data_IF_864091667276
#
_entry.id   IF_864091667276
#
_cell.length_a   1.000
_cell.length_b   1.000
_cell.length_c   1.000
_cell.angle_alpha   90.00
_cell.angle_beta   90.00
_cell.angle_gamma   90.00
#
_symmetry.space_group_name_H-M   'P 1'
#
loop_
_entity.id
_entity.type
_entity.pdbx_description
1 polymer ?
#
# COMPACT_ATOMS: atom_id res chain seq x y z
N UNK A 1 21.14 15.98 -14.32
CA UNK A 1 21.05 16.55 -13.40
C UNK A 1 21.20 16.52 -11.55
N UNK A 2 21.32 17.35 -10.71
CA UNK A 2 22.14 16.81 -9.55
C UNK A 2 20.66 17.07 -8.68
N UNK A 3 20.46 15.54 -8.27
CA UNK A 3 19.30 15.78 -7.32
C UNK A 3 19.65 15.60 -5.68
N UNK A 4 19.86 16.81 -5.21
CA UNK A 4 19.93 16.52 -3.81
C UNK A 4 18.61 15.73 -3.01
N UNK A 5 18.94 15.59 -1.62
CA UNK A 5 18.17 15.02 -1.11
C UNK A 5 16.43 15.77 -0.90
N UNK A 6 16.91 17.34 -0.79
CA UNK A 6 15.71 18.31 -0.76
C UNK A 6 15.13 18.26 -2.36
N UNK A 7 15.37 17.92 -3.54
CA UNK A 7 14.99 18.17 -4.70
C UNK A 7 14.45 16.94 -5.01
N UNK A 8 14.02 15.40 -4.23
CA UNK A 8 13.80 14.30 -4.68
C UNK A 8 12.26 15.00 -4.81
N UNK A 9 11.54 13.87 -5.90
CA UNK A 9 10.65 13.56 -6.18
C UNK A 9 9.62 13.09 -4.69
N UNK A 10 8.42 12.76 -5.23
CA UNK A 10 7.30 12.58 -4.30
C UNK A 10 7.37 10.83 -3.44
N UNK A 11 7.76 10.48 -5.38
CA UNK A 11 8.41 9.13 -5.57
C UNK A 11 9.77 8.67 -5.14
N UNK A 12 10.84 9.49 -5.58
CA UNK A 12 11.79 9.11 -4.81
C UNK A 12 12.27 9.68 -3.49
N UNK A 13 11.92 10.11 -2.85
CA UNK A 13 11.83 10.39 -1.40
C UNK A 13 11.11 9.17 -0.72
N UNK A 14 9.97 8.73 -1.27
CA UNK A 14 9.33 7.25 -0.74
C UNK A 14 10.62 6.57 -0.57
N UNK A 15 10.75 5.84 -1.57
CA UNK A 15 11.39 4.92 -2.01
C UNK A 15 12.61 5.11 -1.08
N UNK A 16 13.36 6.40 -0.98
CA UNK A 16 14.50 6.91 -0.28
C UNK A 16 14.61 6.31 1.86
N UNK A 17 13.50 6.49 1.85
CA UNK A 17 12.68 6.90 3.17
C UNK A 17 12.62 4.89 3.26
N UNK A 18 12.08 4.39 2.31
CA UNK A 18 11.81 2.54 2.83
C UNK A 18 13.48 2.35 2.90
N UNK A 19 14.19 2.67 1.81
CA UNK A 19 15.70 2.24 1.79
C UNK A 19 16.40 2.27 3.40
N UNK A 20 16.54 3.28 4.10
CA UNK A 20 17.14 3.85 4.96
C UNK A 20 16.45 2.92 6.00
N UNK A 21 14.97 2.58 5.77
CA UNK A 21 14.67 1.73 7.16
C UNK A 21 14.75 0.25 7.19
N UNK A 22 15.35 -0.12 5.72
CA UNK A 22 15.98 -1.53 5.48
C UNK A 22 17.08 -1.70 6.02
N UNK A 23 17.79 -0.65 6.02
CA UNK A 23 19.27 -0.72 6.61
C UNK A 23 19.28 -0.91 7.51
N UNK A 24 18.24 -0.71 9.18
CA UNK A 24 17.81 -1.59 9.73
C UNK A 24 17.86 -3.01 10.31
N UNK A 25 17.22 -3.58 9.33
CA UNK A 25 17.35 -4.92 8.97
C UNK A 25 16.00 -5.68 9.77
N UNK A 26 15.46 -4.72 9.45
CA UNK A 26 13.87 -4.92 10.28
C UNK A 26 13.21 -6.20 9.99
N UNK A 27 12.36 -6.76 10.95
CA UNK A 27 11.35 -7.58 10.48
C UNK A 27 9.72 -7.15 10.52
N UNK A 28 10.00 -6.10 10.86
CA UNK A 28 8.23 -5.25 10.46
C UNK A 28 8.47 -3.89 10.05
N UNK A 29 7.92 -3.25 8.97
CA UNK A 29 7.63 -2.42 8.45
C UNK A 29 6.54 -2.00 8.50
N UNK A 30 6.45 -0.17 8.95
CA UNK A 30 5.22 0.47 9.06
C UNK A 30 5.02 1.59 7.84
N UNK A 31 4.63 1.43 6.94
CA UNK A 31 4.28 2.32 5.90
C UNK A 31 2.76 3.45 5.89
N UNK A 32 3.07 4.55 5.99
CA UNK A 32 2.04 5.68 6.34
C UNK A 32 1.70 5.97 5.15
N UNK A 33 0.50 5.77 4.68
CA UNK A 33 0.44 6.60 2.96
C UNK A 33 1.34 6.38 2.38
N UNK A 34 1.81 5.10 1.57
CA UNK A 34 2.92 5.13 1.04
C UNK A 34 2.51 5.76 -0.63
N UNK A 35 1.64 5.63 -0.59
CA UNK A 35 0.78 5.80 -1.94
C UNK A 35 -0.07 7.60 -2.23
N UNK A 36 0.31 8.02 -1.40
CA UNK A 36 -0.08 9.49 -1.04
C UNK A 36 0.71 10.24 -2.10
N UNK A 37 0.17 11.41 -2.70
CA UNK A 37 0.84 12.66 -3.22
C UNK A 37 1.76 12.13 -4.20
N UNK A 38 2.04 11.02 -4.86
CA UNK A 38 2.85 10.17 -6.02
C UNK A 38 2.35 10.35 -7.22
N UNK A 39 2.84 10.08 -8.66
CA UNK A 39 2.54 10.17 -9.48
C UNK A 39 1.95 8.34 -9.77
N UNK A 40 1.41 8.05 -10.84
CA UNK A 40 0.70 6.88 -10.88
C UNK A 40 2.12 5.73 -11.09
N UNK A 41 3.38 6.07 -11.83
CA UNK A 41 4.55 5.42 -11.90
C UNK A 41 5.16 5.36 -10.49
N UNK A 42 5.27 6.33 -9.83
CA UNK A 42 5.88 5.87 -8.63
C UNK A 42 5.12 5.09 -7.51
N UNK A 43 3.70 5.14 -8.10
CA UNK A 43 3.01 3.92 -7.03
C UNK A 43 3.33 2.62 -7.55
N UNK A 44 3.13 2.73 -8.80
CA UNK A 44 3.64 1.19 -9.12
C UNK A 44 4.77 0.75 -8.50
N UNK A 45 6.04 2.06 -8.90
CA UNK A 45 7.23 1.35 -8.20
C UNK A 45 7.34 1.07 -6.96
N UNK A 46 6.58 1.56 -5.63
CA UNK A 46 6.26 1.32 -4.49
C UNK A 46 5.14 0.11 -4.33
N UNK A 47 4.70 -0.01 -5.22
CA UNK A 47 3.92 -1.62 -5.36
C UNK A 47 5.09 -3.33 -5.05
N UNK A 48 5.87 -2.33 -6.36
CA UNK A 48 6.82 -3.71 -6.05
C UNK A 48 7.68 -3.59 -5.52
N UNK A 49 8.20 -2.72 -4.95
CA UNK A 49 9.04 -2.65 -3.73
C UNK A 49 8.34 -3.59 -2.52
N UNK A 50 6.93 -3.01 -1.83
CA UNK A 50 6.02 -3.76 -1.08
C UNK A 50 6.29 -5.50 -1.47
N UNK A 51 5.90 -5.77 -2.21
CA UNK A 51 5.49 -7.40 -3.09
C UNK A 51 7.14 -8.08 -2.84
N UNK A 52 8.62 -7.17 -3.34
CA UNK A 52 9.43 -7.74 -3.18
C UNK A 52 9.69 -7.87 -1.37
N UNK A 53 9.38 -6.93 -0.38
CA UNK A 53 9.28 -7.28 0.91
C UNK A 53 8.67 -8.25 1.61
N UNK A 54 7.85 -8.53 0.94
CA UNK A 54 6.93 -9.78 1.33
C UNK A 54 7.45 -10.91 1.09
N UNK A 55 8.20 -10.89 -0.24
CA UNK A 55 8.34 -12.07 -0.62
C UNK A 55 9.76 -12.76 0.04
N UNK A 56 10.51 -11.27 0.73
CA UNK A 56 11.51 -11.66 1.93
C UNK A 56 11.20 -11.65 3.20
N UNK A 57 9.78 -11.92 3.44
CA UNK A 57 9.18 -12.61 4.69
C UNK A 57 9.25 -11.60 5.99
N UNK A 58 9.59 -10.40 5.25
CA UNK A 58 9.22 -8.96 6.12
C UNK A 58 7.63 -8.59 6.29
N UNK A 59 7.43 -8.57 7.24
CA UNK A 59 6.02 -7.53 7.77
C UNK A 59 5.59 -6.78 7.91
N UNK A 60 4.69 -6.29 6.67
CA UNK A 60 4.63 -4.92 5.68
C UNK A 60 3.00 -4.65 6.70
N UNK A 61 2.87 -3.36 6.89
CA UNK A 61 2.11 -2.83 7.55
C UNK A 61 1.81 -1.63 6.90
N UNK A 62 0.21 -0.87 6.19
CA UNK A 62 0.19 -0.32 5.71
C UNK A 62 -1.09 0.40 5.61
N UNK A 63 -0.92 1.51 6.16
CA UNK A 63 -2.12 2.36 5.63
C UNK A 63 -2.15 3.52 4.88
N UNK A 64 -3.53 3.78 4.27
CA UNK A 64 -3.84 4.12 3.01
C UNK A 64 -4.91 4.30 2.37
N UNK A 65 -5.52 5.41 1.84
CA UNK A 65 -6.80 5.64 1.23
C UNK A 65 -7.21 5.32 0.14
N UNK A 66 -5.94 5.13 -0.46
CA UNK A 66 -5.69 4.34 -1.84
C UNK A 66 -6.17 3.08 -2.16
N UNK A 67 -7.75 2.05 -1.98
CA UNK A 67 -8.13 1.40 -1.61
C UNK A 67 -7.48 0.36 -2.73
N UNK A 68 -7.76 0.33 -3.84
CA UNK A 68 -7.55 -0.11 -5.36
C UNK A 68 -6.21 -0.84 -5.04
N UNK A 69 -5.13 0.47 -4.89
CA UNK A 69 -3.76 -0.21 -4.91
C UNK A 69 -3.27 -1.12 -3.79
N UNK A 70 -3.43 -0.69 -2.36
CA UNK A 70 -3.87 -1.09 -1.59
C UNK A 70 -4.16 -2.79 -1.12
N UNK A 71 -5.45 -2.67 -1.42
CA UNK A 71 -5.74 -4.20 -1.87
C UNK A 71 -5.08 -5.36 -2.57
N UNK A 72 -4.52 -4.55 -3.59
CA UNK A 72 -3.71 -5.28 -4.94
C UNK A 72 -2.43 -6.18 -4.19
N UNK A 73 -1.76 -5.34 -2.99
CA UNK A 73 -0.70 -5.87 -2.62
C UNK A 73 -0.70 -6.15 -1.48
N UNK A 74 -1.98 -6.42 -0.56
CA UNK A 74 -1.87 -7.21 0.85
C UNK A 74 -2.64 -8.01 0.57
N UNK A 75 -2.40 -9.04 1.78
CA UNK A 75 -2.84 -10.32 2.12
C UNK A 75 -4.17 -10.21 2.82
N UNK A 76 -3.84 -9.61 3.81
CA UNK A 76 -5.07 -9.26 4.69
C UNK A 76 -5.65 -7.62 4.78
N UNK A 77 -6.55 -7.52 4.73
CA UNK A 77 -6.74 -5.68 4.83
C UNK A 77 -8.07 -5.56 6.35
N UNK A 78 -7.88 -4.16 7.01
CA UNK A 78 -9.30 -3.88 7.70
C UNK A 78 -9.69 -2.64 7.02
N UNK A 79 -10.88 -2.28 7.13
CA UNK A 79 -11.99 -1.15 6.44
C UNK A 79 -11.65 -0.64 7.53
N UNK A 80 -11.74 0.71 8.12
CA UNK A 80 -12.16 1.52 8.81
C UNK A 80 -13.00 2.67 8.63
N UNK A 81 -13.75 2.63 9.09
CA UNK A 81 -15.17 3.45 9.00
C UNK A 81 -15.69 3.97 10.28
N UNK A 82 -15.38 5.53 10.21
CA UNK A 82 -16.02 6.04 11.29
C UNK A 82 -15.05 6.03 12.98
N UNK A 83 -13.73 5.84 12.76
CA UNK A 83 -13.24 5.20 14.04
C UNK A 83 -13.47 3.64 14.26
N UNK A 84 -14.32 3.41 13.52
CA UNK A 84 -14.24 1.62 13.79
C UNK A 84 -13.50 0.52 12.66
N UNK A 85 -13.11 -0.63 12.70
CA UNK A 85 -13.31 -1.39 12.15
C UNK A 85 -14.41 -2.31 11.45
N UNK A 86 -15.07 -1.49 10.22
CA UNK A 86 -16.06 -2.12 9.80
C UNK A 86 -16.35 -3.07 8.91
N UNK A 87 -14.54 -3.99 8.54
CA UNK A 87 -14.99 -5.20 7.85
C UNK A 87 -13.40 -5.24 7.86
N UNK A 88 -12.75 -6.84 7.64
CA UNK A 88 -11.45 -7.57 7.68
C UNK A 88 -11.28 -8.41 6.85
N UNK A 89 -10.26 -9.34 6.46
CA UNK A 89 -10.29 -10.24 5.89
C UNK A 89 -9.41 -9.99 4.43
N UNK A 90 -9.08 -11.43 3.48
CA UNK A 90 -8.59 -11.31 2.44
C UNK A 90 -9.20 -10.09 1.47
N UNK A 91 -8.38 -9.63 0.41
CA UNK A 91 -8.80 -8.90 -0.32
C UNK A 91 -9.78 -9.23 -1.28
N UNK A 92 -9.93 -10.12 -1.25
CA UNK A 92 -11.33 -11.12 -2.44
C UNK A 92 -12.12 -11.08 -1.64
N UNK A 93 -12.14 -11.44 -0.52
CA UNK A 93 -13.30 -11.66 0.27
C UNK A 93 -14.32 -10.10 0.60
N UNK A 94 -12.82 -8.62 0.62
CA UNK A 94 -13.42 -7.45 0.58
C UNK A 94 -14.09 -6.77 -0.04
N UNK A 95 -13.40 -7.20 -1.54
CA UNK A 95 -13.79 -6.85 -3.04
C UNK A 95 -15.17 -7.44 -3.43
N UNK A 96 -15.63 -8.71 -2.53
CA UNK A 96 -16.45 -8.94 -3.05
C UNK A 96 -17.90 -8.81 -1.93
N UNK A 97 -17.42 -8.41 -0.77
CA UNK A 97 -18.23 -7.94 0.42
C UNK A 97 -19.56 -7.03 0.05
N UNK A 98 -20.25 -7.19 -0.09
CA UNK A 98 -21.38 -5.76 -0.15
C UNK A 98 -21.20 -4.57 0.39
N UNK A 99 -21.39 -4.57 1.81
CA UNK A 99 -21.46 -3.60 2.81
C UNK A 99 -19.71 -3.00 2.33
N UNK A 100 -18.90 -3.60 2.08
CA UNK A 100 -17.62 -3.12 1.22
C UNK A 100 -17.70 -2.72 0.90
N UNK A 101 -17.81 -2.40 -0.80
CA UNK A 101 -18.17 -2.33 -1.69
C UNK A 101 -19.52 -1.28 -1.80
N UNK A 102 -20.53 -1.17 -0.99
CA UNK A 102 -21.46 -0.14 -1.16
C UNK A 102 -20.81 1.34 -0.60
N UNK A 103 -20.01 1.02 0.99
CA UNK A 103 -19.45 1.86 2.00
C UNK A 103 -18.55 2.58 1.70
N UNK A 104 -17.44 1.48 0.69
CA UNK A 104 -15.77 2.09 0.87
C UNK A 104 -15.40 1.91 -0.90
N UNK A 105 -15.61 0.81 -1.19
CA UNK A 105 -15.13 0.33 -2.71
C UNK A 105 -15.65 0.88 -3.59
N UNK A 106 -17.54 1.02 -3.60
CA UNK A 106 -17.75 1.49 -4.50
C UNK A 106 -18.17 0.29 -5.82
N UNK A 107 -19.43 0.12 -6.57
CA UNK A 107 -19.83 -0.72 -7.12
C UNK A 107 -19.43 -0.98 -8.61
N UNK A 108 -18.48 -0.22 -8.93
CA UNK A 108 -17.45 -0.47 -9.69
C UNK A 108 -16.19 -1.23 -9.67
N UNK A 109 -15.55 -0.93 -8.39
CA UNK A 109 -14.44 -1.89 -8.01
C UNK A 109 -14.44 -3.18 -8.87
N UNK A 110 -13.07 -3.11 -8.94
CA UNK A 110 -12.58 -4.49 -9.46
C UNK A 110 -11.40 -4.78 -9.06
N UNK A 111 -11.24 -5.86 -8.40
CA UNK A 111 -9.74 -6.28 -7.82
C UNK A 111 -8.78 -6.61 -8.95
N UNK A 112 -7.70 -6.17 -9.06
CA UNK A 112 -6.72 -6.86 -9.74
C UNK A 112 -5.38 -6.82 -9.10
N UNK A 113 -5.24 -7.87 -9.24
CA UNK A 113 -4.02 -8.97 -8.48
C UNK A 113 -2.41 -8.08 -9.45
N UNK A 114 -1.32 -7.84 -8.23
CA UNK A 114 -0.39 -7.71 -8.59
C UNK A 114 0.61 -9.01 -8.37
N UNK A 115 0.93 -9.15 -9.57
CA UNK A 115 2.04 -10.76 -10.28
C UNK A 115 3.20 -10.02 -10.05
N UNK A 116 4.35 -9.96 -9.06
CA UNK A 116 5.55 -10.13 -9.81
C UNK A 116 6.39 -11.35 -9.69
#
# INVERSE_FOLDING_TARGET
>A
MNSYGYVLSGGERRRTEIARSLALDPRFMLLDEPFAGIDPIAVEEIMKIVTKLKKRNLGVLITDHNVHETLTITDRSYLLFEGRILKSGSAESLANDPEARRLYLGESFKLDRYDL
#
